data_IF_592103892675
#
_entry.id   IF_592103892675
#
_cell.length_a   1.000
_cell.length_b   1.000
_cell.length_c   1.000
_cell.angle_alpha   90.00
_cell.angle_beta   90.00
_cell.angle_gamma   90.00
#
_symmetry.space_group_name_H-M   'P 1'
#
loop_
_entity.id
_entity.type
_entity.pdbx_description
1 polymer ?
#
# COMPACT_ATOMS: atom_id res chain seq x y z
N UNK A 1 55.81 1.44 -54.75
CA UNK A 1 56.42 -0.15 -54.94
C UNK A 1 55.28 -0.85 -53.61
N UNK A 2 54.41 -1.11 -54.41
CA UNK A 2 53.40 -2.59 -54.21
C UNK A 2 52.21 -2.45 -52.34
N UNK A 3 51.07 -1.95 -52.62
CA UNK A 3 50.48 -3.04 -52.60
C UNK A 3 49.60 -3.28 -51.33
N UNK A 4 48.18 -3.48 -50.71
CA UNK A 4 47.25 -3.49 -50.96
C UNK A 4 46.49 -3.26 -49.82
N UNK A 5 45.43 -1.97 -50.48
CA UNK A 5 43.77 -2.75 -50.08
C UNK A 5 43.37 -2.83 -48.69
N UNK A 6 42.73 -1.96 -48.24
CA UNK A 6 41.12 -2.07 -48.13
C UNK A 6 40.55 -2.69 -47.35
N UNK A 7 39.12 -2.34 -46.74
CA UNK A 7 37.97 -0.96 -46.40
C UNK A 7 37.36 -1.42 -45.61
N UNK A 8 37.23 -0.65 -44.90
CA UNK A 8 35.55 0.24 -44.50
C UNK A 8 34.55 -0.44 -43.98
N UNK A 9 33.83 0.34 -42.90
CA UNK A 9 32.66 0.87 -42.64
C UNK A 9 31.53 -0.11 -42.32
N UNK A 10 30.39 0.33 -41.06
CA UNK A 10 30.06 1.28 -40.90
C UNK A 10 28.92 0.44 -39.62
N UNK A 11 28.30 1.65 -38.89
CA UNK A 11 27.35 1.26 -37.77
C UNK A 11 26.25 0.71 -38.76
N UNK A 12 25.16 0.28 -37.77
CA UNK A 12 24.04 0.07 -37.89
C UNK A 12 23.11 -1.23 -37.07
N UNK A 13 22.31 -1.13 -36.22
CA UNK A 13 21.34 -1.48 -35.26
C UNK A 13 20.46 -2.84 -35.88
N UNK A 14 20.08 -3.52 -35.43
CA UNK A 14 18.62 -4.32 -35.07
C UNK A 14 18.94 -5.46 -34.32
N UNK A 15 17.54 -5.40 -33.74
CA UNK A 15 16.65 -6.65 -33.22
C UNK A 15 17.22 -8.17 -32.91
N UNK A 16 16.62 -8.24 -31.91
CA UNK A 16 16.44 -9.79 -31.77
C UNK A 16 14.76 -10.18 -30.94
N UNK A 17 14.25 -10.90 -31.68
CA UNK A 17 13.27 -11.83 -30.78
C UNK A 17 13.41 -12.90 -31.39
N UNK A 18 12.48 -13.73 -30.95
CA UNK A 18 12.07 -15.09 -31.26
C UNK A 18 13.25 -16.38 -30.86
N UNK A 19 12.87 -17.52 -30.56
CA UNK A 19 12.05 -18.20 -30.31
C UNK A 19 12.16 -19.77 -30.17
N UNK A 20 11.40 -20.16 -28.86
CA UNK A 20 11.35 -21.75 -28.82
C UNK A 20 11.13 -21.63 -27.00
N UNK A 21 9.74 -22.72 -26.59
CA UNK A 21 9.07 -23.70 -27.67
C UNK A 21 8.19 -24.78 -26.54
N UNK A 22 7.49 -25.04 -26.42
CA UNK A 22 6.57 -25.92 -25.12
C UNK A 22 6.41 -27.44 -26.00
N UNK A 23 6.64 -28.93 -25.31
CA UNK A 23 6.44 -29.70 -25.55
C UNK A 23 6.39 -30.54 -24.32
N UNK A 24 5.25 -31.48 -24.31
CA UNK A 24 4.48 -31.93 -23.23
C UNK A 24 4.43 -33.55 -23.49
N UNK A 25 4.10 -34.05 -22.04
CA UNK A 25 3.68 -35.78 -21.58
C UNK A 25 5.19 -36.58 -21.05
N UNK A 26 4.91 -37.19 -19.70
CA UNK A 26 5.58 -38.35 -19.76
C UNK A 26 4.91 -38.69 -17.98
N UNK A 27 4.04 -39.90 -18.36
CA UNK A 27 3.47 -40.49 -17.35
C UNK A 27 4.31 -41.67 -16.52
N UNK A 28 5.02 -42.38 -15.65
CA UNK A 28 5.61 -43.39 -14.79
C UNK A 28 6.01 -43.94 -13.57
N UNK A 29 5.85 -44.26 -12.87
CA UNK A 29 6.44 -45.36 -11.55
C UNK A 29 6.35 -44.36 -10.11
N UNK A 30 5.92 -45.53 -9.16
CA UNK A 30 5.94 -45.05 -7.88
C UNK A 30 7.49 -45.87 -7.31
N UNK A 31 7.57 -45.43 -5.96
CA UNK A 31 8.86 -45.03 -5.33
C UNK A 31 8.39 -44.56 -3.88
N UNK A 32 8.40 -45.22 -3.31
CA UNK A 32 7.99 -45.64 -1.65
C UNK A 32 9.55 -44.83 -0.74
N UNK A 33 9.18 -43.94 0.11
CA UNK A 33 10.71 -43.48 1.19
C UNK A 33 11.56 -42.33 0.94
N UNK A 34 11.26 -41.18 1.41
CA UNK A 34 12.14 -40.43 2.32
C UNK A 34 11.43 -39.83 2.61
N UNK A 35 10.63 -39.58 3.84
CA UNK A 35 10.09 -38.10 5.03
C UNK A 35 11.26 -37.45 4.79
N UNK A 36 11.53 -36.34 4.30
CA UNK A 36 12.33 -35.30 4.68
C UNK A 36 11.54 -34.75 5.73
N UNK A 37 11.62 -34.78 6.48
CA UNK A 37 11.69 -33.89 7.36
C UNK A 37 11.81 -32.75 7.16
N UNK A 38 10.89 -31.53 6.49
CA UNK A 38 11.19 -30.57 6.71
C UNK A 38 12.19 -30.25 7.97
N UNK A 39 13.40 -29.71 8.14
CA UNK A 39 14.17 -29.30 9.01
C UNK A 39 12.99 -27.77 8.81
N UNK A 40 12.63 -27.49 10.55
CA UNK A 40 11.95 -26.30 10.23
C UNK A 40 13.50 -25.59 10.27
N UNK A 41 13.44 -24.54 9.03
CA UNK A 41 14.79 -23.28 8.83
C UNK A 41 14.42 -22.40 9.44
N UNK A 42 14.97 -22.24 11.34
CA UNK A 42 14.82 -21.38 12.14
C UNK A 42 14.63 -20.15 11.14
N UNK A 43 13.90 -20.01 10.69
CA UNK A 43 13.11 -18.41 10.16
C UNK A 43 13.28 -17.00 11.90
N UNK A 44 13.19 -17.83 12.96
CA UNK A 44 13.82 -16.83 13.87
C UNK A 44 14.94 -15.83 13.73
N UNK A 45 14.31 -14.44 13.75
CA UNK A 45 14.99 -13.37 13.70
C UNK A 45 16.57 -13.82 14.84
N UNK A 46 17.36 -13.93 14.83
CA UNK A 46 18.37 -13.89 15.70
C UNK A 46 18.44 -12.49 16.33
N UNK A 47 17.82 -11.46 16.53
CA UNK A 47 17.20 -10.17 17.35
C UNK A 47 17.02 -11.07 18.73
N UNK A 48 17.48 -10.38 20.15
CA UNK A 48 17.06 -10.84 20.92
C UNK A 48 15.87 -9.18 21.28
N UNK A 49 14.52 -9.52 21.74
CA UNK A 49 13.71 -8.31 22.11
C UNK A 49 13.18 -8.68 23.33
N UNK A 50 13.90 -8.96 24.42
CA UNK A 50 13.47 -9.43 25.94
C UNK A 50 14.21 -7.94 26.03
N UNK A 51 15.33 -7.20 25.40
CA UNK A 51 15.32 -6.11 25.92
C UNK A 51 14.24 -5.58 24.32
N UNK A 52 14.01 -3.93 24.59
CA UNK A 52 13.87 -3.27 23.52
C UNK A 52 14.67 -2.30 23.38
N UNK A 53 15.09 -2.43 22.07
CA UNK A 53 16.36 -1.24 21.60
C UNK A 53 16.35 -0.80 20.13
N UNK A 54 15.52 0.46 20.40
CA UNK A 54 14.91 1.38 19.76
C UNK A 54 16.45 2.15 18.89
N UNK A 55 17.77 2.19 19.08
CA UNK A 55 18.84 2.35 18.48
C UNK A 55 19.17 1.81 17.95
N UNK A 56 18.53 0.08 17.86
CA UNK A 56 19.29 -0.38 16.75
C UNK A 56 18.61 -0.73 15.70
N UNK A 57 19.15 -0.44 14.33
CA UNK A 57 18.16 -0.76 12.86
C UNK A 57 17.81 -2.37 12.79
N UNK A 58 18.24 -2.89 13.10
CA UNK A 58 17.29 -4.35 13.07
C UNK A 58 17.19 -5.06 13.78
N UNK A 59 16.37 -4.18 15.00
CA UNK A 59 15.82 -4.40 16.12
C UNK A 59 14.55 -3.41 15.21
N UNK A 60 14.86 -2.66 14.82
CA UNK A 60 13.91 -1.76 14.38
C UNK A 60 13.14 -2.54 13.17
N UNK A 61 14.01 -2.81 12.14
CA UNK A 61 13.44 -3.73 11.15
C UNK A 61 12.61 -5.01 11.43
N UNK A 62 12.95 -5.82 12.57
CA UNK A 62 11.89 -6.46 12.86
C UNK A 62 10.55 -6.43 13.46
N UNK A 63 10.90 -5.49 14.60
CA UNK A 63 9.36 -4.49 15.09
C UNK A 63 8.95 -4.36 14.20
N UNK A 64 9.42 -3.16 13.24
CA UNK A 64 8.52 -3.33 12.36
C UNK A 64 7.83 -3.90 11.53
N UNK A 65 8.77 -5.67 10.99
CA UNK A 65 8.19 -6.45 10.18
C UNK A 65 6.90 -7.55 11.09
N UNK A 66 7.28 -7.56 12.46
CA UNK A 66 5.99 -7.89 13.37
C UNK A 66 4.91 -7.31 13.39
N UNK A 67 5.04 -5.83 13.31
CA UNK A 67 3.82 -4.69 13.01
C UNK A 67 3.06 -5.09 11.82
N UNK A 68 3.64 -4.42 10.53
CA UNK A 68 3.52 -4.67 9.41
C UNK A 68 2.82 -6.35 8.45
N UNK A 69 2.93 -7.18 8.87
CA UNK A 69 3.05 -8.67 8.87
C UNK A 69 3.49 -9.80 10.28
N UNK A 70 3.89 -11.25 9.67
CA UNK A 70 4.11 -11.86 9.90
C UNK A 70 5.61 -12.79 9.90
N UNK A 71 6.62 -12.61 11.14
CA UNK A 71 8.06 -13.23 10.86
C UNK A 71 8.02 -14.31 10.27
N UNK A 72 6.52 -15.19 10.72
CA UNK A 72 6.15 -16.88 10.56
C UNK A 72 6.13 -16.93 8.93
N UNK A 73 7.26 -17.38 7.93
CA UNK A 73 6.70 -17.63 7.09
C UNK A 73 6.13 -18.16 6.46
N UNK A 74 5.02 -17.57 5.66
CA UNK A 74 3.83 -18.40 5.00
C UNK A 74 2.50 -17.78 5.75
N UNK A 75 2.42 -17.37 7.03
CA UNK A 75 1.17 -16.49 7.31
C UNK A 75 1.18 -15.54 7.08
N UNK A 76 0.03 -14.93 7.08
CA UNK A 76 -0.91 -13.84 6.61
C UNK A 76 -1.13 -12.84 7.81
N UNK A 77 -1.01 -10.97 7.85
CA UNK A 77 -1.72 -10.70 8.61
C UNK A 77 -3.14 -10.00 8.40
N UNK A 78 -3.55 -9.71 9.17
CA UNK A 78 -4.92 -8.47 8.63
C UNK A 78 -5.12 -7.57 8.75
N UNK A 79 -4.91 -6.39 8.29
CA UNK A 79 -5.22 -5.21 9.07
C UNK A 79 -6.28 -4.53 8.50
N UNK A 80 -7.25 -3.52 9.63
CA UNK A 80 -8.33 -2.49 8.80
C UNK A 80 -8.00 -1.56 9.26
N UNK A 81 -8.96 -0.51 9.06
CA UNK A 81 -9.43 0.72 9.19
C UNK A 81 -10.22 1.04 8.50
N UNK A 82 -11.25 2.02 9.79
CA UNK A 82 -12.27 2.99 9.57
C UNK A 82 -12.72 4.18 10.07
N UNK A 83 -13.37 5.59 9.68
CA UNK A 83 -13.27 6.57 9.90
C UNK A 83 -13.62 7.28 8.83
N UNK A 84 -14.19 8.67 8.89
CA UNK A 84 -14.86 9.18 8.02
C UNK A 84 -13.62 10.30 7.10
N UNK A 85 -13.80 10.60 5.70
CA UNK A 85 -13.33 11.38 5.13
C UNK A 85 -14.05 12.82 5.18
N UNK A 86 -13.54 13.82 5.12
CA UNK A 86 -13.95 15.11 5.38
C UNK A 86 -13.37 16.24 4.49
N UNK A 87 -14.71 17.05 3.92
CA UNK A 87 -14.10 18.15 2.95
C UNK A 87 -13.32 19.19 3.78
N UNK A 88 -12.19 19.63 3.19
CA UNK A 88 -11.95 21.44 4.05
C UNK A 88 -11.88 22.00 2.79
N UNK A 89 -12.57 23.16 3.35
CA UNK A 89 -12.76 24.60 2.60
C UNK A 89 -12.24 25.34 2.78
N UNK A 90 -11.76 26.66 2.83
CA UNK A 90 -11.61 28.23 3.27
C UNK A 90 -12.95 28.63 3.22
N UNK A 91 -12.93 29.68 4.42
CA UNK A 91 -14.67 29.94 4.91
C UNK A 91 -15.60 29.72 5.03
N UNK A 92 -15.73 27.56 5.17
CA UNK A 92 -16.38 27.37 6.09
C UNK A 92 -16.19 26.22 6.98
N UNK A 93 -16.87 25.93 7.75
CA UNK A 93 -16.83 24.84 9.02
C UNK A 93 -16.44 23.43 7.80
N UNK A 94 -15.75 22.22 8.46
CA UNK A 94 -15.09 20.85 8.16
C UNK A 94 -16.36 20.36 7.93
N UNK A 95 -16.73 19.62 6.50
CA UNK A 95 -17.97 18.99 6.50
C UNK A 95 -17.47 17.32 6.29
N UNK A 96 -17.99 17.07 6.83
CA UNK A 96 -18.17 14.89 7.10
C UNK A 96 -18.97 14.76 5.36
N UNK A 97 -17.78 14.27 4.67
CA UNK A 97 -18.53 13.87 3.02
C UNK A 97 -19.15 12.40 2.82
N UNK A 98 -18.28 11.20 3.31
CA UNK A 98 -18.65 9.92 3.24
C UNK A 98 -17.82 9.22 4.45
N UNK A 99 -18.22 8.07 4.95
CA UNK A 99 -17.58 7.46 5.80
C UNK A 99 -16.26 6.81 4.65
N UNK A 100 -15.67 6.17 5.73
CA UNK A 100 -14.15 4.96 5.04
C UNK A 100 -14.23 3.92 5.97
N UNK A 101 -14.28 2.81 5.33
CA UNK A 101 -13.82 1.37 5.85
C UNK A 101 -13.07 0.30 4.76
N UNK A 102 -12.71 0.01 5.49
CA UNK A 102 -11.32 -1.30 4.90
C UNK A 102 -10.57 -2.03 5.61
N UNK A 103 -9.95 -3.10 4.52
CA UNK A 103 -9.08 -3.80 5.25
C UNK A 103 -7.99 -4.43 4.16
N UNK A 104 -6.91 -4.74 4.95
CA UNK A 104 -5.84 -5.30 3.85
C UNK A 104 -4.93 -6.91 4.76
N UNK A 105 -4.78 -7.46 3.68
CA UNK A 105 -3.65 -8.56 4.05
C UNK A 105 -2.45 -8.66 3.81
N UNK A 106 -1.58 -8.36 4.52
CA UNK A 106 -0.34 -8.56 4.79
C UNK A 106 0.17 -10.02 4.73
N UNK A 107 1.47 -10.42 3.69
CA UNK A 107 2.54 -11.64 4.16
C UNK A 107 3.82 -10.91 3.91
N UNK A 108 5.05 -11.90 4.98
CA UNK A 108 6.62 -11.46 4.35
C UNK A 108 7.02 -12.68 3.40
N UNK A 109 7.87 -12.51 2.59
CA UNK A 109 8.75 -13.15 1.86
C UNK A 109 10.20 -13.10 2.07
N UNK A 110 10.86 -13.50 3.12
CA UNK A 110 12.40 -13.73 3.21
C UNK A 110 13.08 -13.32 2.12
N UNK A 111 14.39 -12.49 2.16
CA UNK A 111 15.03 -12.22 0.45
C UNK A 111 16.34 -13.13 0.88
N UNK A 112 16.37 -12.79 1.96
CA UNK A 112 18.61 -13.18 2.99
C UNK A 112 18.39 -11.54 3.06
N UNK A 113 19.53 -11.50 3.61
CA UNK A 113 20.46 -10.18 3.81
C UNK A 113 19.94 -9.73 4.88
N UNK A 114 19.18 -10.10 5.27
CA UNK A 114 18.34 -9.24 6.31
C UNK A 114 17.20 -8.29 5.77
N UNK A 115 16.53 -8.81 4.40
CA UNK A 115 15.48 -7.81 3.96
C UNK A 115 14.33 -8.63 3.87
N UNK A 116 12.81 -8.34 4.04
CA UNK A 116 11.45 -8.72 4.18
C UNK A 116 11.27 -7.95 2.94
N UNK A 117 10.31 -8.86 1.91
CA UNK A 117 9.14 -8.20 1.42
C UNK A 117 8.43 -8.14 1.92
N UNK A 118 7.42 -7.16 2.08
CA UNK A 118 6.00 -7.24 2.53
C UNK A 118 4.89 -6.94 1.34
N UNK A 119 4.38 -8.03 1.13
CA UNK A 119 3.28 -8.10 0.24
C UNK A 119 2.04 -7.81 0.77
N UNK A 120 1.43 -6.96 -0.32
CA UNK A 120 0.22 -6.95 0.59
C UNK A 120 -0.71 -6.18 -0.39
N UNK A 121 -2.28 -6.65 -0.06
CA UNK A 121 -3.16 -6.28 -0.70
C UNK A 121 -4.09 -5.50 0.13
N UNK A 122 -5.02 -4.62 -0.63
CA UNK A 122 -5.97 -3.72 0.33
C UNK A 122 -6.86 -3.06 -0.32
N UNK A 123 -7.93 -2.81 0.27
CA UNK A 123 -9.18 -2.26 -0.25
C UNK A 123 -10.22 -1.61 1.05
N UNK A 124 -10.65 -0.35 0.07
CA UNK A 124 -11.28 0.32 1.17
C UNK A 124 -12.49 1.15 0.85
N UNK A 125 -13.40 1.20 0.91
CA UNK A 125 -14.40 1.62 0.46
C UNK A 125 -15.50 2.63 1.02
N UNK A 126 -15.77 3.64 0.47
CA UNK A 126 -16.31 4.94 1.06
C UNK A 126 -18.47 4.20 1.40
N UNK A 127 -18.53 4.89 2.49
CA UNK A 127 -20.05 4.47 3.08
C UNK A 127 -20.80 5.61 3.36
N UNK A 128 -22.05 5.39 3.27
CA UNK A 128 -23.36 6.38 3.88
C UNK A 128 -22.71 6.78 5.35
N UNK A 129 -22.52 7.87 5.38
CA UNK A 129 -22.33 8.06 7.08
C UNK A 129 -23.59 7.75 8.24
N UNK A 130 -24.53 8.04 7.73
CA UNK A 130 -25.77 7.08 8.86
C UNK A 130 -26.01 5.65 8.28
N UNK A 131 -26.14 5.05 7.57
CA UNK A 131 -26.19 3.17 7.71
C UNK A 131 -25.12 3.13 7.49
N UNK A 132 -23.84 3.52 6.96
CA UNK A 132 -22.49 2.63 6.95
C UNK A 132 -22.72 1.59 5.92
N UNK A 133 -23.57 1.67 5.13
CA UNK A 133 -23.63 0.91 3.56
C UNK A 133 -22.53 1.19 2.49
N UNK A 134 -21.60 0.69 1.83
CA UNK A 134 -21.09 1.28 0.58
C UNK A 134 -21.81 2.06 -0.44
N UNK A 135 -20.80 3.12 -0.88
CA UNK A 135 -21.76 4.17 -1.35
C UNK A 135 -20.79 3.35 -3.19
N UNK A 136 -22.27 3.17 -3.76
CA UNK A 136 -21.69 2.99 -5.36
C UNK A 136 -22.03 4.31 -6.13
N UNK A 137 -23.12 5.20 -4.92
CA UNK A 137 -23.29 6.61 -5.93
C UNK A 137 -23.11 7.17 -4.89
N UNK A 138 -22.76 8.81 -4.48
CA UNK A 138 -22.70 9.84 -3.59
C UNK A 138 -23.00 11.01 -4.46
N UNK A 139 -24.01 11.64 -3.75
CA UNK A 139 -24.59 12.87 -4.19
C UNK A 139 -23.23 14.08 -3.47
N UNK A 140 -22.77 14.69 -4.72
CA UNK A 140 -21.50 15.64 -4.19
C UNK A 140 -22.28 17.03 -3.68
N UNK A 141 -21.85 17.53 -2.26
CA UNK A 141 -22.38 18.91 -1.63
C UNK A 141 -22.08 19.98 -2.31
N UNK A 142 -20.65 19.80 -3.00
CA UNK A 142 -20.10 20.95 -3.44
C UNK A 142 -20.85 21.33 -4.57
N UNK A 143 -20.54 20.26 -5.92
CA UNK A 143 -21.26 20.49 -7.01
C UNK A 143 -22.39 20.36 -7.50
N UNK A 144 -23.74 19.70 -6.11
CA UNK A 144 -24.62 19.21 -6.95
C UNK A 144 -24.72 18.10 -7.73
N UNK A 145 -23.70 17.37 -8.08
CA UNK A 145 -23.62 16.45 -9.00
C UNK A 145 -23.59 15.01 -8.28
N UNK A 146 -24.79 14.23 -8.77
CA UNK A 146 -24.46 12.68 -8.51
C UNK A 146 -23.34 12.06 -9.17
N UNK A 147 -22.17 11.23 -8.40
CA UNK A 147 -20.97 11.24 -8.87
C UNK A 147 -20.94 9.47 -9.00
N UNK A 148 -20.43 8.45 -9.39
CA UNK A 148 -20.20 7.24 -9.15
C UNK A 148 -18.94 6.87 -8.41
N UNK A 149 -19.22 6.50 -7.22
CA UNK A 149 -17.84 6.03 -6.14
C UNK A 149 -17.21 5.10 -6.86
N UNK A 150 -15.49 5.69 -6.85
CA UNK A 150 -14.50 4.39 -6.88
C UNK A 150 -13.56 4.22 -5.79
N UNK A 151 -13.95 2.81 -5.29
CA UNK A 151 -13.16 2.21 -4.26
C UNK A 151 -11.84 2.55 -4.49
N UNK A 152 -11.05 2.15 -3.26
CA UNK A 152 -9.44 1.97 -3.12
C UNK A 152 -9.77 0.54 -3.04
N UNK A 153 -8.66 -0.13 -4.30
CA UNK A 153 -7.98 -1.12 -4.96
C UNK A 153 -6.81 -1.28 -4.76
N UNK A 154 -5.95 -1.24 -4.07
CA UNK A 154 -4.47 -1.54 -4.18
C UNK A 154 -4.08 -2.76 -4.67
N UNK A 155 -3.55 -3.22 -5.15
CA UNK A 155 -3.33 -4.47 -6.05
C UNK A 155 -2.35 -5.01 -6.68
N UNK A 156 -0.56 -5.16 -6.64
CA UNK A 156 -0.02 -4.43 -5.02
C UNK A 156 0.06 -3.48 -4.61
N UNK A 157 0.10 -3.54 -3.17
CA UNK A 157 0.31 -2.65 -2.55
C UNK A 157 2.23 -2.90 -1.65
N UNK A 158 3.00 -3.15 -2.60
CA UNK A 158 4.42 -3.74 -1.64
C UNK A 158 5.23 -3.09 -1.35
N UNK A 159 6.06 -3.24 -0.36
CA UNK A 159 7.40 -2.89 -0.28
C UNK A 159 8.22 -3.34 0.91
N UNK A 160 9.72 -3.26 0.50
CA UNK A 160 10.55 -3.50 1.31
C UNK A 160 10.68 -2.84 2.86
N UNK A 161 11.02 -3.85 3.65
CA UNK A 161 11.50 -3.78 5.14
C UNK A 161 12.91 -4.57 5.19
N UNK A 162 13.87 -3.23 5.57
CA UNK A 162 15.36 -3.90 6.05
C UNK A 162 15.49 -2.79 6.97
N UNK A 163 17.07 -2.82 7.13
CA UNK A 163 17.69 -2.15 8.41
C UNK A 163 18.04 -0.90 8.18
N UNK A 164 17.73 -0.19 6.86
CA UNK A 164 17.99 1.03 6.68
C UNK A 164 16.51 1.33 5.66
N UNK A 165 15.82 2.87 6.07
CA UNK A 165 14.86 3.42 5.30
C UNK A 165 14.46 2.84 3.77
N UNK A 166 13.42 2.83 3.41
CA UNK A 166 13.36 2.38 2.04
C UNK A 166 12.84 3.34 1.21
N UNK A 167 13.39 3.33 -0.06
CA UNK A 167 13.03 4.47 -1.09
C UNK A 167 11.50 5.45 -1.12
N UNK A 168 10.95 6.10 -1.11
CA UNK A 168 9.45 6.26 -1.34
C UNK A 168 9.01 5.54 -2.71
N UNK A 169 8.00 4.99 -2.48
CA UNK A 169 7.67 4.17 -3.19
C UNK A 169 7.12 5.09 -5.07
N UNK A 170 7.60 4.36 -5.91
CA UNK A 170 8.12 4.97 -7.43
C UNK A 170 6.75 5.30 -8.11
N UNK A 171 5.53 4.57 -7.94
CA UNK A 171 4.07 4.98 -8.21
C UNK A 171 4.09 5.05 -10.09
N UNK A 172 4.69 4.13 -10.53
CA UNK A 172 4.81 3.57 -11.86
C UNK A 172 6.30 4.96 -12.42
N UNK A 173 6.70 5.00 -11.47
CA UNK A 173 8.19 6.17 -11.90
C UNK A 173 7.99 7.63 -11.70
N UNK A 174 6.93 8.24 -11.33
CA UNK A 174 5.97 9.41 -11.48
C UNK A 174 6.87 10.06 -9.86
N UNK A 175 7.37 9.12 -8.75
CA UNK A 175 7.51 9.84 -7.86
C UNK A 175 9.46 9.32 -7.88
N UNK A 176 10.03 10.35 -8.20
CA UNK A 176 11.77 10.27 -8.36
C UNK A 176 12.33 10.87 -7.40
N UNK A 177 11.82 10.28 -5.95
CA UNK A 177 12.69 11.02 -4.63
C UNK A 177 13.57 9.96 -4.56
N UNK A 178 14.48 10.06 -4.73
CA UNK A 178 15.87 9.37 -3.66
C UNK A 178 16.43 9.60 -2.24
N UNK A 179 15.66 10.22 -1.74
CA UNK A 179 16.56 10.61 -0.24
C UNK A 179 17.72 9.80 0.15
N UNK A 180 18.82 10.29 0.81
CA UNK A 180 19.61 9.58 1.76
C UNK A 180 19.41 8.51 2.44
N UNK A 181 20.35 7.24 2.02
CA UNK A 181 19.77 5.78 3.19
C UNK A 181 20.49 6.51 4.22
N UNK A 182 19.67 5.78 5.15
CA UNK A 182 19.81 6.32 6.66
C UNK A 182 19.44 5.01 7.17
N UNK A 183 19.90 4.65 8.37
CA UNK A 183 19.82 3.40 9.15
C UNK A 183 18.05 3.98 9.46
N UNK A 184 16.70 2.41 9.59
CA UNK A 184 15.54 2.39 10.03
C UNK A 184 15.88 3.06 12.08
N UNK A 185 15.50 3.90 12.18
CA UNK A 185 15.40 4.34 12.95
C UNK A 185 14.09 4.80 13.14
N UNK A 186 13.11 4.21 14.29
CA UNK A 186 11.62 4.67 13.90
C UNK A 186 11.50 5.54 14.96
N UNK A 187 10.08 6.13 15.30
CA UNK A 187 9.77 7.31 16.36
C UNK A 187 9.27 7.14 17.29
N UNK A 188 10.32 5.80 17.93
CA UNK A 188 8.96 5.12 19.02
C UNK A 188 9.14 6.02 20.89
N UNK A 189 7.71 6.01 21.04
CA UNK A 189 7.92 6.52 22.85
C UNK A 189 7.22 5.69 23.55
N UNK A 190 7.62 5.16 24.91
CA UNK A 190 7.14 4.20 25.85
C UNK A 190 6.05 5.26 26.63
N UNK A 191 4.92 4.83 26.74
CA UNK A 191 3.66 5.86 27.66
C UNK A 191 2.63 4.91 28.03
N UNK A 192 2.84 5.80 29.51
CA UNK A 192 1.85 4.83 30.67
C UNK A 192 2.58 3.21 31.16
N UNK A 193 1.86 2.27 31.75
CA UNK A 193 2.89 1.39 32.29
C UNK A 193 3.49 0.10 31.35
N UNK A 194 2.14 -0.11 30.40
CA UNK A 194 2.60 -0.97 29.18
C UNK A 194 1.88 -0.64 27.79
N UNK A 195 2.56 0.51 27.48
CA UNK A 195 2.46 0.87 26.19
C UNK A 195 3.41 1.71 25.20
N UNK A 196 3.86 1.15 23.83
CA UNK A 196 4.22 1.84 22.66
C UNK A 196 3.71 2.74 21.68
N UNK A 197 3.80 3.78 21.79
CA UNK A 197 3.82 5.00 20.34
C UNK A 197 4.59 4.43 19.65
N UNK A 198 4.39 4.64 18.29
CA UNK A 198 4.96 4.62 17.23
C UNK A 198 4.68 5.26 16.28
N UNK A 199 4.73 6.50 15.60
CA UNK A 199 4.50 7.70 14.92
C UNK A 199 5.27 7.50 13.47
N UNK A 200 4.62 7.36 12.16
CA UNK A 200 5.22 7.21 10.95
C UNK A 200 3.98 8.05 10.59
N UNK A 201 5.21 9.28 9.72
CA UNK A 201 4.56 9.90 8.77
C UNK A 201 4.92 9.76 7.67
N UNK A 202 4.00 10.14 6.46
CA UNK A 202 5.02 10.12 5.27
C UNK A 202 4.20 11.55 3.96
N UNK A 203 5.30 11.94 3.51
CA UNK A 203 4.49 13.46 2.78
C UNK A 203 5.62 13.01 1.70
N UNK A 204 4.51 12.98 0.60
CA UNK A 204 4.50 13.11 -0.57
C UNK A 204 3.93 14.18 -1.36
N UNK A 205 5.28 14.55 -2.57
CA UNK A 205 5.13 15.67 -3.49
C UNK A 205 5.67 15.41 -4.96
N UNK A 206 4.37 14.63 -5.49
CA UNK A 206 5.24 13.97 -7.05
C UNK A 206 4.16 14.44 -7.92
N UNK A 207 4.87 14.42 -9.52
CA UNK A 207 3.95 14.65 -10.95
C UNK A 207 2.57 13.87 -10.64
N UNK A 208 1.40 14.39 -10.65
CA UNK A 208 0.25 13.85 -10.94
C UNK A 208 -0.13 12.82 -11.99
N UNK A 209 -0.73 11.86 -11.98
CA UNK A 209 -0.81 10.96 -12.80
C UNK A 209 -1.94 11.35 -13.69
N UNK A 210 -2.97 12.11 -13.31
CA UNK A 210 -4.20 13.06 -13.48
C UNK A 210 -3.44 14.69 -14.11
N UNK A 211 -2.99 14.64 -15.32
CA UNK A 211 -2.72 15.69 -15.63
C UNK A 211 -3.84 16.48 -15.77
N UNK A 212 -3.98 17.65 -15.41
CA UNK A 212 -5.15 18.57 -15.87
C UNK A 212 -5.59 18.61 -17.15
N UNK A 213 -4.42 18.87 -18.44
CA UNK A 213 -5.37 18.50 -19.67
C UNK A 213 -5.82 17.62 -20.31
N UNK A 214 -5.63 16.42 -19.96
CA UNK A 214 -6.09 15.42 -20.07
C UNK A 214 -7.47 15.32 -19.05
N UNK A 215 -7.42 15.30 -17.52
CA UNK A 215 -8.10 15.33 -16.71
C UNK A 215 -8.45 16.35 -15.90
N UNK A 216 -9.63 17.51 -16.99
CA UNK A 216 -9.75 18.65 -16.18
C UNK A 216 -10.95 18.50 -15.10
N UNK A 217 -11.40 17.39 -15.39
CA UNK A 217 -12.65 17.51 -13.95
C UNK A 217 -12.41 16.46 -12.80
N UNK A 218 -11.10 15.90 -12.97
CA UNK A 218 -10.67 15.29 -11.44
C UNK A 218 -9.29 15.36 -11.21
N UNK A 219 -8.45 15.98 -11.90
CA UNK A 219 -7.00 16.84 -11.72
C UNK A 219 -7.21 17.65 -10.72
N UNK A 220 -6.66 17.87 -9.37
CA UNK A 220 -6.56 18.64 -8.64
C UNK A 220 -5.06 19.58 -8.65
N UNK A 221 -4.79 19.01 -9.68
CA UNK A 221 -3.20 20.02 -10.20
C UNK A 221 -2.25 19.33 -11.16
N UNK A 222 -0.97 19.60 -11.64
CA UNK A 222 -0.12 18.96 -12.31
C UNK A 222 0.93 17.82 -11.03
N UNK A 223 0.96 18.45 -10.21
CA UNK A 223 1.37 18.22 -8.89
C UNK A 223 0.15 17.35 -7.90
N UNK A 224 0.67 15.63 -7.38
CA UNK A 224 -0.12 15.29 -6.15
C UNK A 224 0.94 15.54 -4.76
N UNK A 225 0.02 16.12 -4.06
CA UNK A 225 0.23 16.67 -2.47
C UNK A 225 -0.77 15.82 -1.04
N UNK A 226 -0.01 14.65 -1.01
CA UNK A 226 -0.30 13.60 0.02
C UNK A 226 0.64 13.73 1.24
N UNK A 227 -0.24 13.60 2.48
CA UNK A 227 0.34 13.23 3.72
C UNK A 227 -0.02 12.11 4.49
N UNK A 228 0.55 10.85 5.01
CA UNK A 228 -0.95 10.03 5.71
C UNK A 228 0.15 9.54 7.04
N UNK A 229 -0.41 10.07 7.78
CA UNK A 229 0.35 10.13 9.42
C UNK A 229 -0.34 8.93 10.09
N UNK A 230 0.76 8.42 10.26
CA UNK A 230 -0.04 6.69 11.11
C UNK A 230 0.54 6.66 12.81
N UNK A 231 -0.17 6.57 14.27
CA UNK A 231 -0.22 6.53 15.14
C UNK A 231 -0.49 5.09 15.36
N UNK A 232 0.79 4.09 15.66
CA UNK A 232 0.18 3.21 17.00
C UNK A 232 0.41 3.21 17.70
N UNK A 233 -0.36 1.52 18.57
CA UNK A 233 -0.53 1.83 19.98
C UNK A 233 -0.18 0.52 20.22
N UNK A 234 0.83 0.35 20.55
CA UNK A 234 1.16 -1.42 20.67
C UNK A 234 1.82 -1.42 22.37
N UNK A 235 0.99 -3.34 22.68
CA UNK A 235 1.57 -3.62 24.14
C UNK A 235 3.09 -3.46 24.20
N UNK A 236 3.31 -2.87 25.06
CA UNK A 236 4.91 -2.58 25.35
C UNK A 236 5.06 -4.62 25.59
N UNK A 237 4.85 -5.32 26.17
CA UNK A 237 5.02 -6.61 26.38
C UNK A 237 5.41 -7.39 25.22
N UNK A 238 4.05 -7.35 24.62
CA UNK A 238 4.09 -8.02 23.15
C UNK A 238 5.15 -7.57 22.37
N UNK A 239 5.54 -6.49 22.19
CA UNK A 239 7.06 -6.08 21.65
C UNK A 239 7.98 -6.71 21.39
N UNK A 240 8.08 -6.72 23.57
CA UNK A 240 9.17 -7.38 23.82
C UNK A 240 9.14 -8.77 24.02
N UNK A 241 8.31 -9.57 23.25
CA UNK A 241 8.26 -11.05 23.45
C UNK A 241 8.39 -11.76 21.94
N UNK A 242 9.62 -12.48 22.47
CA UNK A 242 10.90 -12.83 21.46
C UNK A 242 10.00 -14.02 20.68
N UNK A 243 9.08 -14.94 21.50
CA UNK A 243 8.39 -15.80 20.73
C UNK A 243 6.81 -15.11 19.90
N UNK A 244 6.60 -14.32 19.96
CA UNK A 244 5.80 -13.41 18.89
C UNK A 244 6.56 -13.37 17.77
N UNK A 245 5.67 -13.72 16.53
CA UNK A 245 6.06 -13.54 15.14
C UNK A 245 5.61 -12.53 14.31
N UNK A 246 4.30 -12.00 15.21
CA UNK A 246 3.40 -10.79 14.58
C UNK A 246 3.13 -10.32 16.06
N UNK A 247 2.70 -8.99 16.08
CA UNK A 247 2.30 -8.11 17.34
C UNK A 247 1.34 -7.19 17.38
N UNK A 248 0.12 -7.36 17.69
CA UNK A 248 -1.21 -6.79 17.40
C UNK A 248 -0.77 -5.31 17.73
N UNK A 249 -1.92 -4.42 17.26
CA UNK A 249 -1.66 -3.17 17.52
C UNK A 249 -3.23 -2.47 17.11
N UNK A 250 -3.83 -1.42 17.92
CA UNK A 250 -4.92 -0.38 16.99
C UNK A 250 -4.03 1.08 17.31
N UNK A 251 -4.53 1.66 16.08
CA UNK A 251 -4.42 3.48 16.35
C UNK A 251 -5.29 4.28 15.26
N UNK A 252 -4.52 5.27 15.01
CA UNK A 252 -5.53 6.19 14.36
C UNK A 252 -4.29 6.38 13.51
N UNK A 253 -4.77 6.82 11.89
CA UNK A 253 -4.64 6.77 10.77
C UNK A 253 -5.27 8.07 10.02
N UNK A 254 -5.04 9.18 9.90
CA UNK A 254 -4.93 9.94 8.98
C UNK A 254 -4.24 11.02 7.56
N UNK A 255 -5.15 11.15 6.57
CA UNK A 255 -4.65 11.79 5.47
C UNK A 255 -5.08 13.00 5.14
N UNK A 256 -3.93 13.67 4.36
CA UNK A 256 -4.66 15.00 3.55
C UNK A 256 -3.79 14.47 2.05
N UNK A 257 -5.39 14.71 1.45
CA UNK A 257 -5.19 14.19 -0.48
C UNK A 257 -5.56 15.59 -0.69
N UNK A 258 -5.66 15.56 -1.62
CA UNK A 258 -6.23 16.67 -2.53
C UNK A 258 -7.87 16.21 -2.77
N UNK A 259 -8.64 16.79 -3.29
CA UNK A 259 -10.50 16.12 -4.16
C UNK A 259 -10.15 14.58 -4.27
N UNK A 260 -10.63 13.91 -4.11
CA UNK A 260 -10.94 12.23 -4.75
C UNK A 260 -11.22 12.50 -6.45
N UNK A 261 -10.23 12.07 -7.22
CA UNK A 261 -10.82 12.08 -8.58
C UNK A 261 -12.50 11.87 -9.32
N UNK A 262 -13.04 10.90 -8.24
CA UNK A 262 -13.98 10.50 -8.81
C UNK A 262 -15.14 11.63 -8.26
N UNK A 263 -14.89 12.39 -7.08
CA UNK A 263 -15.50 13.37 -6.74
C UNK A 263 -15.67 14.92 -7.55
N UNK A 264 -15.39 14.68 -8.83
CA UNK A 264 -15.31 15.84 -9.80
C UNK A 264 -15.10 16.79 -9.57
N UNK A 265 -14.06 17.10 -8.71
CA UNK A 265 -13.64 18.63 -8.11
C UNK A 265 -12.57 19.65 -9.12
N UNK A 266 -11.83 18.58 -9.50
CA UNK A 266 -10.65 19.58 -10.71
C UNK A 266 -9.55 20.55 -9.57
N UNK A 267 -9.63 21.49 -10.05
CA UNK A 267 -8.36 22.24 -9.18
C UNK A 267 -9.52 23.11 -8.11
N UNK A 268 -10.93 23.06 -7.82
CA UNK A 268 -11.94 23.97 -6.54
C UNK A 268 -10.83 23.93 -5.47
N UNK A 269 -10.77 24.85 -4.49
CA UNK A 269 -10.36 25.33 -3.56
C UNK A 269 -10.05 23.93 -2.33
N UNK A 270 -9.65 23.64 -1.75
CA UNK A 270 -9.96 22.69 -0.83
C UNK A 270 -8.87 21.85 -0.71
N UNK A 271 -9.31 20.33 0.10
CA UNK A 271 -8.70 19.06 0.09
C UNK A 271 -9.87 18.15 0.91
N UNK A 272 -9.40 16.50 0.79
CA UNK A 272 -9.90 15.91 1.74
C UNK A 272 -8.93 15.60 3.38
N UNK A 273 -9.54 15.24 4.18
CA UNK A 273 -8.99 15.12 5.36
C UNK A 273 -9.51 13.61 5.65
N UNK A 274 -8.82 12.52 5.93
CA UNK A 274 -9.14 11.76 6.74
C UNK A 274 -9.03 11.98 7.90
N UNK A 275 -9.81 11.18 8.87
CA UNK A 275 -9.53 10.93 10.03
C UNK A 275 -10.37 9.62 10.47
N UNK A 276 -9.43 8.62 10.78
CA UNK A 276 -9.79 7.02 10.62
C UNK A 276 -8.36 6.53 11.74
N UNK A 277 -9.45 5.21 12.58
CA UNK A 277 -8.77 4.50 13.50
C UNK A 277 -8.51 3.29 12.81
N UNK A 278 -7.26 2.42 12.88
CA UNK A 278 -6.96 1.29 12.63
C UNK A 278 -6.50 0.38 13.51
N UNK A 279 -5.81 -0.87 13.06
CA UNK A 279 -4.98 -1.19 13.61
C UNK A 279 -4.42 -3.01 12.85
N UNK A 280 -3.72 -3.67 13.35
CA UNK A 280 -3.57 -5.44 12.71
C UNK A 280 -3.54 -6.39 13.76
N UNK A 281 -4.35 -7.02 13.34
CA UNK A 281 -4.70 -8.31 13.71
C UNK A 281 -4.19 -9.64 13.24
N UNK A 282 -4.14 -10.65 14.07
CA UNK A 282 -3.66 -12.16 12.92
C UNK A 282 -5.22 -12.97 13.14
N UNK A 283 -6.19 -12.16 12.75
CA UNK A 283 -7.88 -12.35 12.61
C UNK A 283 -8.65 -11.11 12.36
N UNK A 284 -9.70 -11.54 11.22
CA UNK A 284 -10.72 -10.57 10.96
C UNK A 284 -11.81 -10.05 12.31
N UNK A 285 -11.41 -10.27 13.48
CA UNK A 285 -12.80 -10.29 14.05
C UNK A 285 -13.44 -8.50 14.24
N UNK A 286 -12.22 -7.56 14.09
CA UNK A 286 -12.73 -6.26 13.77
C UNK A 286 -13.46 -5.83 12.61
N UNK A 287 -13.40 -6.96 11.54
CA UNK A 287 -14.22 -6.35 10.61
C UNK A 287 -15.65 -6.21 10.39
N UNK A 288 -16.29 -4.94 9.62
CA UNK A 288 -17.79 -4.90 10.03
C UNK A 288 -18.38 -6.04 9.03
N UNK A 289 -19.39 -6.48 9.04
CA UNK A 289 -20.19 -7.53 9.08
C UNK A 289 -20.32 -7.15 7.11
N UNK A 290 -20.60 -5.91 7.34
CA UNK A 290 -21.34 -4.89 5.86
C UNK A 290 -20.24 -5.03 4.97
N UNK A 291 -19.27 -4.71 5.39
CA UNK A 291 -17.69 -4.71 4.29
C UNK A 291 -17.34 -5.67 4.33
N UNK A 292 -17.66 -6.92 4.87
CA UNK A 292 -16.86 -8.06 4.49
C UNK A 292 -18.33 -8.77 3.64
N UNK A 293 -19.42 -8.63 3.92
CA UNK A 293 -20.16 -8.83 2.77
C UNK A 293 -19.97 -8.39 1.69
N UNK A 294 -19.89 -7.12 1.45
CA UNK A 294 -19.76 -6.83 0.26
C UNK A 294 -18.37 -6.65 -0.42
N UNK A 295 -17.37 -6.69 0.32
CA UNK A 295 -15.97 -7.26 -0.42
C UNK A 295 -15.92 -8.68 -0.30
N UNK A 296 -16.32 -9.60 -0.13
CA UNK A 296 -16.63 -11.45 -0.28
C UNK A 296 -17.13 -11.64 -1.52
N UNK A 297 -18.55 -10.29 -2.45
CA UNK A 297 -19.10 -10.34 -3.23
C UNK A 297 -18.65 -9.53 -4.49
N UNK A 298 -17.53 -8.77 -4.22
CA UNK A 298 -17.60 -8.11 -5.05
C UNK A 298 -15.53 -7.77 -5.61
N UNK A 299 -14.67 -7.66 -4.36
CA UNK A 299 -13.22 -7.78 -4.14
C UNK A 299 -12.53 -9.43 -3.58
N UNK A 300 -13.08 -10.34 -4.09
CA UNK A 300 -12.96 -11.67 -2.93
C UNK A 300 -11.47 -12.33 -3.10
N UNK A 301 -10.95 -11.66 -4.08
CA UNK A 301 -9.39 -12.00 -4.12
C UNK A 301 -8.67 -11.14 -2.64
N UNK A 302 -9.17 -9.47 -2.39
CA UNK A 302 -8.68 -9.30 -1.30
C UNK A 302 -8.35 -9.40 -0.15
N UNK A 303 -8.88 -11.05 0.68
CA UNK A 303 -9.01 -11.57 1.73
C UNK A 303 -7.51 -12.75 1.63
N UNK A 304 -6.90 -12.50 0.72
CA UNK A 304 -5.67 -13.03 0.59
C UNK A 304 -4.64 -12.23 -0.03
N UNK A 305 -3.28 -11.79 0.95
CA UNK A 305 -1.91 -11.34 0.52
C UNK A 305 -2.00 -12.07 -1.12
N UNK A 306 -0.94 -11.31 -1.62
CA UNK A 306 -0.32 -11.94 -2.69
C UNK A 306 0.76 -13.08 -2.49
N UNK A 307 0.77 -13.83 -3.12
CA UNK A 307 2.26 -14.93 -2.94
C UNK A 307 3.42 -14.89 -3.01
N UNK A 308 3.28 -13.46 -4.56
CA UNK A 308 4.49 -13.05 -5.39
C UNK A 308 4.66 -11.79 -5.29
N UNK A 309 6.19 -11.12 -5.27
CA UNK A 309 6.30 -9.74 -5.65
C UNK A 309 5.74 -9.38 -7.30
N UNK A 310 5.34 -8.17 -7.14
CA UNK A 310 4.14 -8.05 -8.43
C UNK A 310 4.65 -6.65 -8.80
N UNK A 311 5.55 -5.49 -9.67
CA UNK A 311 5.58 -4.79 -9.97
C UNK A 311 4.74 -3.96 -11.50
N UNK A 312 4.66 -2.80 -11.95
CA UNK A 312 5.17 -1.57 -10.79
C UNK A 312 3.76 -2.01 -9.71
N UNK A 313 4.74 -1.34 -8.71
CA UNK A 313 3.38 -0.85 -7.03
C UNK A 313 2.92 0.54 -7.51
N UNK A 314 1.63 1.03 -7.56
CA UNK A 314 0.48 1.74 -8.22
C UNK A 314 0.32 2.56 -6.72
N UNK A 315 -0.29 3.45 -6.44
CA UNK A 315 -0.92 4.20 -5.52
C UNK A 315 -2.34 4.42 -6.00
N UNK A 316 -3.71 4.73 -5.49
CA UNK A 316 -5.15 4.64 -5.92
C UNK A 316 -5.46 5.51 -6.83
N UNK A 317 -4.03 6.65 -6.93
CA UNK A 317 -4.66 7.57 -8.31
C UNK A 317 -3.75 7.13 -9.02
N UNK A 318 -3.22 6.45 -9.29
CA UNK A 318 -2.51 5.97 -10.93
C UNK A 318 -3.23 5.00 -10.97
N UNK A 319 -3.98 3.92 -10.08
CA UNK A 319 -4.59 2.87 -10.36
C UNK A 319 -5.88 3.55 -10.84
N UNK A 320 -6.68 4.80 -10.33
CA UNK A 320 -7.47 5.76 -11.17
C UNK A 320 -7.20 6.13 -12.56
N UNK A 321 -5.96 6.65 -12.99
CA UNK A 321 -5.31 6.95 -14.39
C UNK A 321 -5.10 6.30 -15.27
N UNK A 322 -5.48 4.44 -14.61
CA UNK A 322 -5.37 3.50 -15.39
C UNK A 322 -6.49 2.62 -15.92
N UNK A 323 -7.52 2.75 -14.98
CA UNK A 323 -8.69 2.11 -14.79
C UNK A 323 -10.37 2.83 -15.30
N UNK A 324 -9.71 4.19 -14.83
CA UNK A 324 -10.85 4.89 -15.49
C UNK A 324 -10.93 5.92 -17.05
N UNK A 325 -11.81 6.45 -17.10
CA UNK A 325 -11.57 7.43 -18.59
C UNK A 325 -12.35 8.78 -17.56
N UNK A 326 -11.42 10.37 -18.44
CA UNK A 326 -12.02 11.17 -18.30
C UNK A 326 -13.39 11.85 -18.34
N UNK A 327 -14.16 12.53 -17.17
CA UNK A 327 -15.12 12.65 -16.99
C UNK A 327 -15.83 13.86 -18.28
N UNK A 328 -16.89 13.58 -18.84
CA UNK A 328 -16.78 14.50 -20.27
C UNK A 328 -17.16 16.25 -19.77
N UNK A 329 -16.31 17.10 -20.31
CA UNK A 329 -16.31 18.07 -19.42
C UNK A 329 -17.64 19.17 -19.83
N UNK A 330 -18.57 19.48 -19.00
CA UNK A 330 -19.63 19.94 -19.50
C UNK A 330 -19.72 20.85 -19.86
N UNK A 331 -20.64 21.51 -20.59
CA UNK A 331 -20.58 22.56 -21.64
C UNK A 331 -20.52 24.10 -20.84
N UNK A 332 -19.47 25.02 -20.81
CA UNK A 332 -19.75 26.29 -19.96
C UNK A 332 -21.04 26.87 -20.22
N UNK A 333 -21.42 27.09 -19.33
CA UNK A 333 -23.17 27.34 -19.18
C UNK A 333 -22.77 28.66 -19.70
N UNK A 334 -23.51 28.99 -20.60
CA UNK A 334 -23.79 30.21 -20.70
C UNK A 334 -24.30 31.59 -19.90
#
# INVERSE_FOLDING_TARGET
MKDESATSSGKGRRDFLSLAGRTAVGAGVAGIGASALAADKDCGSTVDYSTLKYDDNFWNRDAWARLMSNLDIGKQKFGWFSGTVNGVRDGEAVKPLFGFEGFSFARLVDKGDGVYQKLLREVGFYTDLKTGEVLEHWDNPYTGERVKVVPVANDPFNHEIGPYYPEPPSYGGLNKSKPVKRPLLLNWRETGDNKVFLHSPIHLFYPSALQPEEWPRESAGKMNRVSEMFTYVIDRDDLADPAKTSVEYSGAWSRITPWLPWMLMGQADGHCYYDCMMGGYNDMRVLSPKIKAYAEKHYPKYFEAPTEWVDPSYSSLENYAREQKPAPVKPSGK
#
